data_IF_530659073997
#
_entry.id   IF_530659073997
#
_cell.length_a   1.000
_cell.length_b   1.000
_cell.length_c   1.000
_cell.angle_alpha   90.00
_cell.angle_beta   90.00
_cell.angle_gamma   90.00
#
_symmetry.space_group_name_H-M   'P 1'
#
loop_
_entity.id
_entity.type
_entity.pdbx_description
1 polymer ?
#
# COMPACT_ATOMS: atom_id res chain seq x y z
N UNK A 1 15.48 11.45 23.72
CA UNK A 1 15.40 11.79 21.71
C UNK A 1 13.57 11.53 21.43
N UNK A 2 13.33 12.45 20.42
CA UNK A 2 11.80 12.29 19.95
C UNK A 2 11.52 10.79 19.27
N UNK A 3 10.25 10.88 19.55
CA UNK A 3 9.88 9.54 19.03
C UNK A 3 9.71 9.90 17.59
N UNK A 4 10.26 8.65 16.55
CA UNK A 4 10.33 8.61 15.16
C UNK A 4 8.74 8.65 14.73
N UNK A 5 8.92 9.49 14.00
CA UNK A 5 6.96 9.76 13.15
C UNK A 5 6.68 9.17 12.28
N UNK A 6 5.37 8.96 12.04
CA UNK A 6 5.22 7.99 10.67
C UNK A 6 4.54 8.50 9.89
N UNK A 7 4.90 8.52 8.16
CA UNK A 7 4.47 8.75 7.20
C UNK A 7 3.95 7.43 6.30
N UNK A 8 3.28 8.47 5.18
CA UNK A 8 2.84 7.30 4.33
C UNK A 8 3.40 8.09 2.73
N UNK A 9 3.22 7.03 1.67
CA UNK A 9 3.51 7.20 0.11
C UNK A 9 2.85 5.90 -0.31
N UNK A 10 1.63 6.76 -1.38
CA UNK A 10 0.66 6.11 -1.84
C UNK A 10 0.97 6.38 -3.20
N UNK A 11 1.91 5.50 -3.93
CA UNK A 11 2.14 6.16 -5.45
C UNK A 11 0.43 6.24 -6.43
N UNK A 12 0.90 6.99 -7.13
CA UNK A 12 -0.94 7.20 -7.55
C UNK A 12 -0.71 7.52 -9.24
N UNK A 13 0.96 7.28 -9.55
CA UNK A 13 0.80 8.22 -11.15
C UNK A 13 0.64 7.00 -12.34
N UNK A 14 0.13 5.73 -12.17
CA UNK A 14 -0.05 4.86 -12.87
C UNK A 14 -1.35 5.06 -13.38
N UNK A 15 -0.81 4.58 -14.84
CA UNK A 15 -2.46 4.54 -15.65
C UNK A 15 -3.45 3.69 -15.80
N UNK A 16 -2.91 2.42 -15.16
CA UNK A 16 -3.82 0.84 -14.82
C UNK A 16 -4.29 0.77 -16.41
N UNK A 17 -3.55 0.93 -17.25
CA UNK A 17 -4.11 -0.09 -18.69
C UNK A 17 -4.23 -1.28 -19.23
N UNK A 18 -4.49 -2.30 -17.89
CA UNK A 18 -5.17 -3.69 -17.51
C UNK A 18 -6.57 -3.58 -17.66
N UNK A 19 -7.14 -2.40 -17.00
CA UNK A 19 -8.47 -2.32 -16.93
C UNK A 19 -9.56 -1.70 -18.05
N UNK A 20 -8.89 -1.61 -19.13
CA UNK A 20 -9.57 -0.73 -20.29
C UNK A 20 -10.54 0.17 -20.20
N UNK A 21 -10.06 0.94 -19.33
CA UNK A 21 -11.00 2.06 -18.99
C UNK A 21 -10.87 3.66 -19.46
N UNK A 22 -11.84 4.61 -19.49
CA UNK A 22 -11.20 5.61 -20.39
C UNK A 22 -10.47 6.33 -19.51
N UNK A 23 -10.32 6.18 -18.12
CA UNK A 23 -9.28 6.82 -16.84
C UNK A 23 -8.75 5.65 -16.37
N UNK A 24 -7.64 6.84 -15.56
CA UNK A 24 -6.74 5.79 -14.99
C UNK A 24 -7.60 4.79 -13.39
N UNK A 25 -7.11 3.71 -13.48
CA UNK A 25 -7.98 2.96 -12.83
C UNK A 25 -7.96 3.42 -10.79
N UNK A 26 -7.37 3.97 -10.30
CA UNK A 26 -7.73 4.42 -8.80
C UNK A 26 -8.76 5.75 -9.25
N UNK A 27 -9.15 6.33 -10.18
CA UNK A 27 -10.26 6.75 -10.75
C UNK A 27 -11.71 6.55 -10.76
N UNK A 28 -11.45 4.95 -10.73
CA UNK A 28 -13.12 4.29 -10.92
C UNK A 28 -13.46 4.14 -9.84
N UNK A 29 -14.83 4.77 -9.77
CA UNK A 29 -16.09 4.52 -8.88
C UNK A 29 -16.28 3.34 -8.45
N UNK A 30 -16.34 3.19 -6.87
CA UNK A 30 -16.74 2.21 -5.57
C UNK A 30 -17.63 2.26 -4.56
N UNK A 31 -18.81 2.12 -4.72
CA UNK A 31 -19.61 2.74 -3.62
C UNK A 31 -19.68 4.31 -3.40
N UNK A 32 -20.01 4.69 -5.01
CA UNK A 32 -19.71 6.23 -4.39
C UNK A 32 -18.29 7.32 -4.77
N UNK A 33 -17.50 6.78 -4.57
CA UNK A 33 -16.09 7.31 -4.28
C UNK A 33 -15.02 6.60 -5.10
N UNK A 34 -14.23 7.50 -5.59
CA UNK A 34 -13.10 6.61 -6.14
C UNK A 34 -12.76 5.25 -5.50
N UNK A 35 -11.42 4.67 -6.42
CA UNK A 35 -10.53 3.46 -5.46
C UNK A 35 -9.55 4.50 -4.70
N UNK A 36 -8.97 5.55 -5.07
CA UNK A 36 -8.29 6.64 -4.46
C UNK A 36 -8.72 7.06 -3.21
N UNK A 37 -10.07 7.57 -3.30
CA UNK A 37 -10.54 8.32 -1.90
C UNK A 37 -10.75 7.30 -0.83
N UNK A 38 -11.20 5.86 -1.17
CA UNK A 38 -11.38 4.52 -0.22
C UNK A 38 -9.85 4.42 0.51
N UNK A 39 -9.17 4.83 -0.68
CA UNK A 39 -7.57 4.08 0.11
C UNK A 39 -7.22 5.06 1.20
N UNK A 40 -7.51 6.26 0.43
CA UNK A 40 -6.61 7.65 1.24
C UNK A 40 -7.35 7.60 2.65
N UNK A 41 -9.31 7.56 2.56
CA UNK A 41 -9.40 7.80 3.89
C UNK A 41 -9.10 6.51 4.75
N UNK A 42 -8.94 5.03 4.66
CA UNK A 42 -8.47 4.09 5.50
C UNK A 42 -7.34 4.89 5.91
N UNK A 43 -6.25 5.05 5.35
CA UNK A 43 -5.24 5.77 5.60
C UNK A 43 -5.06 6.99 6.88
N UNK A 44 -6.53 7.94 6.14
CA UNK A 44 -6.30 9.07 7.13
C UNK A 44 -6.80 8.93 8.27
N UNK A 45 -7.44 7.49 8.38
CA UNK A 45 -7.79 7.17 9.66
C UNK A 45 -7.41 6.55 10.91
N UNK A 46 -6.01 6.20 10.78
CA UNK A 46 -4.85 5.60 10.83
C UNK A 46 -4.40 7.00 11.72
N UNK A 47 -4.50 7.40 12.87
CA UNK A 47 -4.09 8.91 13.41
C UNK A 47 -2.12 8.55 13.77
N UNK A 48 -2.16 7.74 13.51
CA UNK A 48 -0.65 7.67 13.67
C UNK A 48 0.23 7.88 12.20
N UNK A 49 -0.51 8.23 11.24
CA UNK A 49 0.49 8.85 10.24
C UNK A 49 0.24 10.22 10.17
N UNK A 50 1.30 10.85 10.09
CA UNK A 50 1.60 12.23 10.09
C UNK A 50 1.14 13.34 9.21
N UNK A 51 1.46 12.37 7.81
CA UNK A 51 1.41 13.18 6.72
C UNK A 51 1.53 11.95 5.41
N UNK A 52 0.68 11.99 4.33
CA UNK A 52 0.67 11.10 3.61
C UNK A 52 1.01 12.16 2.16
N UNK A 53 2.41 11.46 1.20
CA UNK A 53 2.61 12.06 -0.09
C UNK A 53 1.54 10.82 -1.23
N UNK A 54 1.44 11.79 -1.81
CA UNK A 54 0.81 10.89 -3.18
C UNK A 54 1.77 11.50 -4.24
N UNK A 55 2.16 10.69 -4.43
CA UNK A 55 2.89 10.68 -6.08
C UNK A 55 2.18 10.37 -6.94
N UNK A 56 1.93 11.61 -7.98
CA UNK A 56 0.77 11.77 -9.29
C UNK A 56 1.45 12.28 -10.64
N UNK A 57 0.67 11.64 -11.80
CA UNK A 57 1.07 12.12 -13.05
C UNK A 57 1.06 13.73 -13.03
N UNK A 58 2.03 14.26 -13.66
CA UNK A 58 2.54 15.47 -13.64
C UNK A 58 0.95 15.86 -14.56
N UNK A 59 0.70 15.25 -15.51
CA UNK A 59 -0.75 15.41 -16.42
C UNK A 59 -1.84 14.85 -15.62
N UNK A 60 -1.69 14.83 -14.31
CA UNK A 60 -3.23 14.11 -13.95
C UNK A 60 -4.56 15.44 -13.63
N UNK A 61 -5.33 15.55 -14.34
CA UNK A 61 -6.78 16.36 -14.27
C UNK A 61 -7.78 15.84 -13.56
N UNK A 62 -7.27 14.32 -12.94
CA UNK A 62 -8.94 13.98 -12.13
C UNK A 62 -8.26 13.86 -10.77
N UNK A 63 -7.39 14.26 -9.89
CA UNK A 63 -7.59 14.40 -8.46
C UNK A 63 -8.03 15.65 -8.30
N UNK A 64 -7.62 16.73 -8.86
CA UNK A 64 -8.03 18.18 -8.69
C UNK A 64 -9.53 18.30 -8.64
N UNK A 65 -10.59 17.31 -8.96
CA UNK A 65 -11.52 17.35 -8.86
C UNK A 65 -12.22 16.55 -7.51
N UNK A 66 -11.40 15.99 -6.39
CA UNK A 66 -11.75 15.55 -5.32
C UNK A 66 -11.00 15.84 -4.40
N UNK A 67 -12.32 16.32 -3.08
CA UNK A 67 -12.39 17.00 -2.19
C UNK A 67 -10.97 16.35 -1.55
N UNK A 68 -10.92 15.00 -1.36
CA UNK A 68 -9.78 14.89 -0.85
C UNK A 68 -8.42 15.44 -1.06
N UNK A 69 -8.27 15.46 -2.33
CA UNK A 69 -6.90 16.20 -2.91
C UNK A 69 -6.47 17.09 -1.85
N UNK A 70 -7.47 18.13 -1.40
CA UNK A 70 -7.05 19.26 -0.49
C UNK A 70 -6.75 19.13 1.18
N UNK A 71 -7.40 17.82 1.99
CA UNK A 71 -6.89 17.35 2.78
C UNK A 71 -5.37 17.38 3.77
N UNK A 72 -5.85 18.70 4.99
CA UNK A 72 -4.34 18.71 5.45
C UNK A 72 -3.08 18.01 5.46
N UNK A 73 -3.49 16.83 5.49
CA UNK A 73 -2.91 15.66 5.53
C UNK A 73 -2.14 14.74 4.75
N UNK A 74 -2.67 15.48 3.20
CA UNK A 74 -2.35 14.75 1.77
C UNK A 74 -1.24 16.11 1.20
N UNK A 75 -0.07 15.45 0.31
CA UNK A 75 0.99 16.14 0.03
C UNK A 75 1.37 16.00 -1.37
N UNK A 76 0.89 15.98 -2.64
CA UNK A 76 1.12 15.73 -4.01
C UNK A 76 2.41 15.79 -4.18
N UNK A 77 3.28 15.41 -4.99
CA UNK A 77 4.48 15.19 -5.52
C UNK A 77 4.39 14.31 -6.68
N UNK A 78 5.06 15.05 -7.85
CA UNK A 78 5.56 14.14 -9.61
C UNK A 78 5.97 13.05 -8.91
N UNK A 79 4.86 12.10 -9.76
CA UNK A 79 4.94 10.47 -9.89
C UNK A 79 6.72 9.96 -11.13
N UNK A 80 6.91 8.94 -11.03
CA UNK A 80 7.93 8.67 -12.03
C UNK A 80 7.19 7.82 -13.23
N UNK A 81 8.52 7.32 -14.15
CA UNK A 81 7.72 6.60 -14.96
C UNK A 81 7.38 5.24 -14.97
N UNK A 82 8.05 4.75 -13.66
CA UNK A 82 7.44 3.36 -13.13
C UNK A 82 7.54 3.42 -11.40
N UNK A 83 6.80 2.45 -10.94
CA UNK A 83 6.18 2.62 -9.54
C UNK A 83 6.73 2.88 -8.64
N UNK A 84 7.99 2.38 -8.51
CA UNK A 84 9.44 2.26 -7.72
C UNK A 84 10.25 3.91 -8.07
N UNK A 85 9.68 4.24 -8.76
CA UNK A 85 10.90 5.90 -9.07
C UNK A 85 9.20 6.89 -8.47
N UNK A 86 8.09 6.69 -8.57
CA UNK A 86 6.74 7.40 -7.73
C UNK A 86 7.31 7.13 -6.10
N UNK A 87 7.43 6.11 -5.78
CA UNK A 87 7.80 5.82 -4.65
C UNK A 87 9.11 6.55 -3.98
N UNK A 88 10.10 6.64 -5.30
CA UNK A 88 11.56 7.08 -4.52
C UNK A 88 11.09 8.91 -4.28
N UNK A 89 10.00 9.65 -5.52
CA UNK A 89 10.16 10.66 -5.36
C UNK A 89 8.73 11.08 -4.04
N UNK A 90 8.59 10.36 -3.60
CA UNK A 90 7.18 10.28 -2.21
C UNK A 90 8.71 10.34 -1.07
N UNK A 91 9.49 9.68 -1.47
CA UNK A 91 10.50 9.37 -0.10
C UNK A 91 11.35 11.18 0.22
N UNK A 92 11.56 11.31 -1.05
CA UNK A 92 12.46 12.69 -1.13
C UNK A 92 11.56 13.81 -0.80
N UNK A 93 10.54 13.93 -1.07
CA UNK A 93 9.24 14.64 -1.26
C UNK A 93 9.09 14.65 0.64
N UNK A 94 9.01 13.51 1.40
CA UNK A 94 8.88 13.82 2.92
C UNK A 94 9.97 14.16 3.34
N UNK A 95 11.44 14.07 3.23
CA UNK A 95 12.64 14.59 3.52
C UNK A 95 12.59 15.92 3.43
N UNK A 96 11.90 16.69 1.69
CA UNK A 96 12.17 17.91 1.82
C UNK A 96 10.92 19.31 2.56
N UNK A 97 9.95 18.19 3.54
CA UNK A 97 8.79 18.66 4.17
C UNK A 97 9.93 18.21 5.83
N UNK A 98 10.67 18.06 6.16
CA UNK A 98 11.48 17.80 7.03
C UNK A 98 11.52 16.45 8.01
N UNK A 99 10.76 15.40 7.22
CA UNK A 99 11.09 13.75 8.05
C UNK A 99 12.79 13.62 8.28
N UNK A 100 12.94 12.78 8.83
CA UNK A 100 14.01 12.25 9.50
C UNK A 100 14.18 11.25 8.48
N UNK A 101 15.79 10.36 8.34
CA UNK A 101 15.95 9.78 7.94
C UNK A 101 15.67 8.28 8.68
N UNK A 102 15.63 8.28 9.98
CA UNK A 102 14.86 7.67 11.22
C UNK A 102 13.50 7.57 11.51
N UNK A 103 12.58 8.61 10.90
CA UNK A 103 11.10 8.01 10.77
C UNK A 103 10.98 6.85 10.07
N UNK A 104 9.11 6.29 10.87
CA UNK A 104 8.97 5.39 9.42
C UNK A 104 8.06 5.88 8.05
N UNK A 105 8.18 4.94 7.46
CA UNK A 105 7.42 5.44 6.04
C UNK A 105 6.78 3.50 5.51
N UNK A 106 5.61 4.34 5.51
CA UNK A 106 4.50 2.98 5.24
C UNK A 106 4.39 3.40 3.56
N UNK A 107 4.57 2.39 2.66
CA UNK A 107 4.20 2.34 0.84
C UNK A 107 2.78 1.79 1.12
N UNK A 108 1.78 2.14 0.56
CA UNK A 108 0.90 1.56 0.39
C UNK A 108 0.27 1.92 -1.13
N UNK A 109 -0.14 0.68 -1.72
CA UNK A 109 -0.39 1.16 -3.11
C UNK A 109 -1.99 1.27 -3.47
N UNK A 110 -2.09 2.45 -4.06
CA UNK A 110 -3.38 3.09 -3.94
C UNK A 110 -4.52 2.13 -4.58
N UNK A 111 -4.23 1.08 -4.80
CA UNK A 111 -5.31 0.40 -5.90
C UNK A 111 -5.84 -0.58 -4.99
N UNK A 112 -5.07 -0.48 -3.50
CA UNK A 112 -5.90 -1.42 -2.22
C UNK A 112 -6.53 -0.63 -1.19
N UNK A 113 -7.78 -0.73 -1.94
CA UNK A 113 -9.39 0.10 -1.10
C UNK A 113 -9.66 -0.20 0.48
N UNK A 114 -9.14 -1.80 0.44
CA UNK A 114 -9.92 -2.43 1.64
C UNK A 114 -8.86 -2.82 2.29
N UNK A 115 -7.82 -2.01 2.67
CA UNK A 115 -6.84 -2.39 3.75
C UNK A 115 -7.81 -1.90 5.52
N UNK A 116 -7.09 -2.67 6.03
CA UNK A 116 -7.78 -2.39 7.73
C UNK A 116 -6.98 -1.52 8.30
N UNK A 117 -7.91 -1.08 9.56
CA UNK A 117 -7.57 -0.57 10.82
C UNK A 117 -6.29 -1.74 11.56
N UNK A 118 -6.84 -2.50 11.92
CA UNK A 118 -6.07 -3.97 12.51
C UNK A 118 -4.56 -4.25 11.61
N UNK A 119 -4.93 -4.39 10.58
CA UNK A 119 -3.67 -4.45 9.34
C UNK A 119 -2.57 -3.37 9.47
N UNK A 120 -3.18 -2.13 9.86
CA UNK A 120 -1.84 -1.12 10.20
C UNK A 120 -1.69 -0.86 11.65
N UNK A 121 -2.30 -1.18 12.24
CA UNK A 121 -1.94 -1.13 13.77
C UNK A 121 -0.95 -2.53 13.81
N UNK A 122 -0.92 -3.67 13.34
CA UNK A 122 -0.29 -4.75 13.52
C UNK A 122 1.09 -4.61 13.03
N UNK A 123 1.05 -3.78 11.57
CA UNK A 123 2.28 -3.35 11.18
C UNK A 123 3.04 -2.50 11.79
N UNK A 124 2.31 -1.32 12.40
CA UNK A 124 2.95 -0.30 13.31
C UNK A 124 3.62 -1.06 14.11
N UNK A 125 2.89 -1.98 14.76
CA UNK A 125 3.64 -2.30 16.93
C UNK A 125 4.28 -3.51 16.07
N UNK A 126 4.83 -4.06 15.36
CA UNK A 126 6.16 -4.73 14.55
C UNK A 126 7.02 -3.90 13.92
N UNK A 127 7.44 -2.87 13.70
CA UNK A 127 8.26 -1.72 13.02
C UNK A 127 9.88 -2.32 13.73
N UNK A 128 10.83 -2.56 13.08
CA UNK A 128 11.80 -2.94 12.84
C UNK A 128 12.68 -2.32 11.86
N UNK A 129 13.87 -2.14 11.95
CA UNK A 129 15.29 -1.48 11.17
C UNK A 129 14.88 -2.18 9.60
N UNK A 130 14.41 -3.16 9.61
CA UNK A 130 14.82 -4.27 8.42
C UNK A 130 13.62 -4.23 7.64
N UNK A 131 12.22 -3.76 8.10
CA UNK A 131 11.16 -3.56 7.83
C UNK A 131 10.65 -4.76 7.81
N UNK A 132 8.99 -4.63 7.72
CA UNK A 132 7.57 -5.40 7.83
C UNK A 132 7.38 -5.12 6.96
N UNK A 133 6.43 -6.29 5.93
CA UNK A 133 5.22 -6.21 5.50
C UNK A 133 4.34 -7.28 5.39
N UNK A 134 3.00 -6.68 4.71
CA UNK A 134 1.99 -7.75 5.61
C UNK A 134 2.07 -8.75 4.26
N UNK A 135 1.49 -9.72 4.17
CA UNK A 135 1.37 -10.69 3.30
C UNK A 135 0.33 -11.57 4.11
N UNK A 136 -0.36 -12.50 2.80
CA UNK A 136 -1.10 -13.79 3.14
C UNK A 136 -0.46 -15.00 2.62
N UNK A 137 -0.55 -16.51 3.66
CA UNK A 137 0.03 -17.69 2.87
C UNK A 137 -0.85 -18.13 1.81
N UNK A 138 -0.05 -18.79 0.79
CA UNK A 138 -0.72 -18.96 0.05
C UNK A 138 -1.19 -20.44 0.44
N UNK A 139 -2.78 -20.34 -0.24
CA UNK A 139 -3.16 -21.59 0.49
C UNK A 139 -3.56 -23.09 -0.55
N UNK A 140 -3.39 -22.34 -2.22
CA UNK A 140 -4.03 -23.54 -3.12
C UNK A 140 -2.50 -23.92 -3.20
N UNK A 141 -2.81 -25.08 -3.90
CA UNK A 141 -1.25 -25.57 -4.45
C UNK A 141 -0.65 -24.69 -5.78
N UNK A 142 0.13 -24.91 -5.71
CA UNK A 142 1.12 -23.88 -6.80
C UNK A 142 1.58 -24.72 -7.75
N UNK A 143 1.58 -24.89 -8.82
CA UNK A 143 2.09 -24.92 -10.57
C UNK A 143 3.37 -23.83 -11.19
N UNK A 144 4.25 -24.68 -11.42
CA UNK A 144 5.01 -23.66 -12.01
C UNK A 144 4.95 -24.36 -13.40
N UNK A 145 4.89 -23.52 -14.55
CA UNK A 145 4.62 -24.36 -16.23
C UNK A 145 6.00 -23.08 -17.05
N UNK A 146 5.46 -23.66 -18.17
CA UNK A 146 6.54 -23.13 -19.25
C UNK A 146 5.51 -22.09 -19.86
N UNK A 147 6.21 -21.42 -21.03
CA UNK A 147 5.18 -20.43 -21.80
C UNK A 147 4.24 -20.84 -22.38
N UNK A 148 4.16 -22.01 -22.49
CA UNK A 148 2.70 -22.96 -23.37
C UNK A 148 2.06 -23.13 -22.35
N UNK A 149 2.12 -22.89 -20.72
CA UNK A 149 0.89 -23.56 -20.10
C UNK A 149 1.35 -24.94 -19.59
N UNK A 150 1.90 -25.53 -20.00
CA UNK A 150 2.26 -27.05 -19.92
C UNK A 150 3.03 -26.88 -18.54
N UNK A 151 2.59 -28.01 -17.32
CA UNK A 151 2.78 -27.76 -16.06
C UNK A 151 4.63 -28.34 -15.52
N UNK A 152 5.01 -27.93 -15.26
CA UNK A 152 6.87 -28.34 -14.90
C UNK A 152 6.90 -29.24 -13.63
N UNK A 153 6.38 -28.49 -12.50
CA UNK A 153 6.25 -29.15 -11.16
C UNK A 153 5.45 -28.39 -10.32
N UNK A 154 5.22 -28.95 -9.41
CA UNK A 154 4.40 -28.35 -7.97
C UNK A 154 5.31 -27.66 -7.39
N UNK A 155 5.23 -26.30 -6.90
CA UNK A 155 6.28 -25.35 -6.04
C UNK A 155 5.32 -26.02 -4.85
N UNK A 156 6.21 -25.87 -3.64
CA UNK A 156 5.84 -26.05 -2.14
C UNK A 156 5.18 -24.94 -1.87
N UNK A 157 4.19 -24.54 -1.11
CA UNK A 157 3.61 -23.38 -0.47
C UNK A 157 3.65 -23.57 0.84
N UNK A 158 4.97 -23.84 1.76
CA UNK A 158 5.84 -23.91 2.93
C UNK A 158 6.06 -22.71 2.66
N UNK A 159 5.48 -21.71 3.99
CA UNK A 159 6.54 -20.64 4.03
C UNK A 159 6.50 -19.58 2.70
N UNK A 160 5.70 -20.05 1.79
CA UNK A 160 4.93 -18.99 0.24
C UNK A 160 4.48 -18.46 0.83
N UNK A 161 4.22 -16.98 0.39
CA UNK A 161 2.96 -15.32 0.60
C UNK A 161 2.74 -14.79 -0.21
N UNK A 162 1.79 -14.21 -0.50
CA UNK A 162 1.00 -12.92 -1.56
C UNK A 162 1.66 -12.05 -0.71
N UNK A 163 2.86 -11.31 -0.96
CA UNK A 163 3.18 -10.11 -0.26
C UNK A 163 2.04 -8.94 -1.01
N UNK A 164 1.55 -8.05 0.10
CA UNK A 164 0.41 -7.36 0.15
C UNK A 164 1.33 -5.69 0.47
N UNK A 165 0.59 -5.12 0.03
CA UNK A 165 0.55 -3.64 1.39
C UNK A 165 -0.07 -3.04 1.89
N UNK A 166 0.34 -2.33 3.23
CA UNK A 166 1.41 -1.41 3.02
C UNK A 166 2.58 -2.51 3.67
N UNK A 167 3.96 -1.98 3.01
CA UNK A 167 5.37 -2.28 3.15
C UNK A 167 5.86 -1.07 4.12
N UNK A 168 6.39 -1.22 5.35
CA UNK A 168 7.03 -0.48 6.31
C UNK A 168 8.54 -0.84 6.75
N UNK A 169 9.14 0.28 6.46
CA UNK A 169 10.45 0.67 7.25
C UNK A 169 11.33 1.90 7.27
N UNK A 170 12.36 2.23 7.91
CA UNK A 170 12.80 3.40 7.93
C UNK A 170 12.74 4.22 6.74
N UNK A 171 12.34 5.35 7.01
CA UNK A 171 12.52 6.61 5.86
C UNK A 171 13.79 5.97 4.77
N UNK A 172 15.62 6.47 5.38
CA UNK A 172 16.47 6.41 5.04
C UNK A 172 17.19 5.34 4.40
N UNK A 173 16.66 3.74 5.29
CA UNK A 173 16.96 2.03 4.90
C UNK A 173 16.02 2.27 3.62
N UNK A 174 15.17 2.23 3.76
CA UNK A 174 13.89 1.97 2.64
C UNK A 174 14.76 3.08 0.76
N UNK A 175 15.06 4.39 1.22
CA UNK A 175 15.39 5.48 0.40
C UNK A 175 16.97 4.86 -0.65
N UNK A 176 17.81 4.17 0.59
CA UNK A 176 19.12 3.76 -0.11
C UNK A 176 19.15 2.62 -0.73
N UNK A 177 17.79 1.63 -0.57
CA UNK A 177 17.63 0.23 -1.00
C UNK A 177 17.51 0.74 -2.29
N UNK A 178 16.30 1.68 -2.40
CA UNK A 178 15.68 1.69 -3.77
C UNK A 178 16.62 2.63 -4.54
N UNK A 179 17.95 3.64 -3.74
CA UNK A 179 18.28 3.87 -4.54
C UNK A 179 19.70 3.06 -5.05
N UNK A 180 20.20 2.25 -4.60
CA UNK A 180 20.81 1.23 -4.86
C UNK A 180 20.35 0.25 -5.99
N UNK A 181 19.04 -0.67 -6.13
CA UNK A 181 18.77 -1.22 -6.24
C UNK A 181 18.75 -0.52 -8.21
N UNK A 182 18.16 0.49 -8.03
CA UNK A 182 18.13 1.74 -9.62
C UNK A 182 19.44 1.78 -10.20
N UNK A 183 20.84 2.29 -9.25
CA UNK A 183 22.53 1.78 -9.73
C UNK A 183 22.37 1.17 -9.96
N UNK A 184 22.56 -0.26 -9.61
CA UNK A 184 22.55 -1.39 -9.67
C UNK A 184 22.24 -1.97 -11.28
N UNK A 185 20.63 -1.03 -11.68
CA UNK A 185 19.87 -1.90 -12.56
C UNK A 185 18.99 -3.03 -12.56
N UNK A 186 19.22 -2.97 -11.21
CA UNK A 186 17.42 -4.01 -10.44
C UNK A 186 16.21 -3.96 -10.66
N UNK A 187 15.46 -4.58 -11.26
CA UNK A 187 14.08 -4.58 -11.17
C UNK A 187 13.28 -4.73 -9.97
N UNK A 188 12.69 -3.47 -9.21
CA UNK A 188 12.16 -3.51 -8.14
C UNK A 188 10.75 -3.46 -8.70
N UNK A 189 10.28 -4.87 -8.13
CA UNK A 189 8.88 -4.71 -7.90
C UNK A 189 7.98 -4.87 -6.92
N UNK A 190 8.56 -4.20 -5.48
CA UNK A 190 7.70 -3.67 -4.00
C UNK A 190 9.23 -2.94 -3.08
N UNK A 191 8.88 -3.19 -2.28
CA UNK A 191 9.56 -2.23 -1.13
C UNK A 191 10.57 -3.38 -0.68
N UNK A 192 9.98 -4.29 -0.64
CA UNK A 192 10.27 -5.66 0.15
C UNK A 192 11.50 -6.23 -0.62
N UNK A 193 11.46 -6.45 -1.93
CA UNK A 193 12.56 -6.47 -3.02
C UNK A 193 13.79 -5.63 -2.80
N UNK A 194 13.77 -4.36 -2.85
CA UNK A 194 14.61 -3.45 -2.84
C UNK A 194 15.38 -3.27 -1.65
N UNK A 195 14.64 -3.89 -0.24
CA UNK A 195 15.48 -4.04 0.84
C UNK A 195 15.97 -5.20 1.02
N UNK A 196 15.83 -6.40 0.31
CA UNK A 196 16.25 -7.43 -0.09
C UNK A 196 17.65 -7.71 -0.64
N UNK A 197 17.61 -6.69 -2.15
CA UNK A 197 18.81 -6.27 -2.54
C UNK A 197 19.78 -5.30 -1.93
N UNK A 198 19.41 -4.62 -0.89
CA UNK A 198 20.46 -3.87 0.19
C UNK A 198 21.08 -4.64 0.89
N UNK A 199 20.11 -6.24 1.64
CA UNK A 199 20.86 -7.04 2.20
C UNK A 199 20.27 -6.84 3.66
N UNK A 200 19.17 -6.14 3.98
CA UNK A 200 18.14 -6.18 4.75
C UNK A 200 17.47 -7.67 4.46
N UNK A 201 16.74 -7.27 5.47
CA UNK A 201 15.56 -9.37 5.93
C UNK A 201 14.39 -8.96 6.20
N UNK A 202 13.67 -8.12 5.55
CA UNK A 202 11.87 -7.65 6.09
C UNK A 202 11.04 -8.81 6.49
N UNK A 203 10.45 -8.35 7.79
CA UNK A 203 9.64 -9.42 8.20
C UNK A 203 8.31 -9.45 7.64
N UNK A 204 7.98 -10.65 7.45
CA UNK A 204 6.49 -11.47 6.90
C UNK A 204 5.27 -10.91 8.43
N UNK A 205 4.40 -10.21 7.99
CA UNK A 205 2.84 -10.12 8.95
C UNK A 205 1.76 -10.49 8.59
N UNK A 206 1.28 -11.66 8.96
CA UNK A 206 0.29 -12.19 8.72
C UNK A 206 -1.12 -10.65 8.23
N UNK A 207 -1.39 -10.51 7.20
CA UNK A 207 -2.54 -9.05 7.21
C UNK A 207 -3.74 -10.37 6.29
N UNK A 208 -4.97 -9.47 6.22
CA UNK A 208 -6.34 -9.67 6.03
C UNK A 208 -6.58 -9.96 4.40
N UNK A 209 -6.92 -11.27 3.69
CA UNK A 209 -7.71 -11.66 2.40
C UNK A 209 -7.82 -10.04 1.60
N UNK A 210 -8.91 -9.75 2.66
CA UNK A 210 -9.86 -8.90 1.85
C UNK A 210 -9.17 -7.32 1.26
N UNK A 211 -7.47 -7.52 1.53
CA UNK A 211 -6.65 -6.23 1.05
C UNK A 211 -6.37 -6.58 -0.33
N UNK A 212 -7.36 -6.61 -1.24
CA UNK A 212 -6.76 -7.04 -2.62
C UNK A 212 -6.43 -5.69 -3.11
N UNK A 213 -5.74 -6.35 -3.97
CA UNK A 213 -4.97 -5.24 -5.50
C UNK A 213 -6.26 -5.15 -6.51
N UNK A 214 -6.84 -3.92 -6.91
CA UNK A 214 -7.79 -4.03 -8.12
C UNK A 214 -6.84 -3.39 -9.34
N UNK A 215 -7.08 -4.75 -9.59
CA UNK A 215 -5.51 -5.24 -11.12
C UNK A 215 -6.67 -5.23 -12.71
N UNK A 216 -8.00 -5.93 -12.34
CA UNK A 216 -9.25 -6.53 -13.07
C UNK A 216 -10.35 -5.62 -12.80
N UNK A 217 -11.10 -5.60 -14.31
CA UNK A 217 -12.35 -5.50 -13.58
C UNK A 217 -13.55 -6.05 -12.49
N UNK A 218 -13.23 -7.58 -12.51
CA UNK A 218 -13.65 -8.37 -11.94
C UNK A 218 -13.36 -8.27 -10.17
N UNK A 219 -12.17 -7.42 -10.00
CA UNK A 219 -11.51 -7.33 -8.50
C UNK A 219 -12.40 -6.21 -8.20
N UNK A 220 -13.54 -5.17 -8.76
CA UNK A 220 -14.11 -4.10 -8.55
C UNK A 220 -15.57 -4.43 -7.61
N UNK A 221 -16.20 -5.64 -8.24
CA UNK A 221 -17.26 -6.94 -7.46
C UNK A 221 -16.52 -6.88 -6.05
N UNK A 222 -15.20 -7.34 -5.92
CA UNK A 222 -15.12 -8.22 -4.92
C UNK A 222 -14.28 -7.04 -3.90
N UNK A 223 -14.03 -5.72 -4.42
CA UNK A 223 -13.73 -4.89 -3.06
C UNK A 223 -14.96 -3.89 -2.90
N UNK A 224 -16.07 -4.54 -3.44
CA UNK A 224 -17.16 -3.92 -2.74
C UNK A 224 -18.14 -4.91 -2.37
N UNK A 225 -17.85 -5.42 -1.94
CA UNK A 225 -18.35 -6.78 -0.95
C UNK A 225 -17.19 -6.75 -0.10
N UNK A 226 -16.06 -6.18 -0.01
CA UNK A 226 -15.21 -6.40 1.06
C UNK A 226 -15.41 -4.92 1.78
N UNK A 227 -15.64 -4.02 1.35
CA UNK A 227 -16.36 -2.85 1.85
C UNK A 227 -17.08 -2.88 2.47
N UNK A 228 -18.24 -3.20 2.17
CA UNK A 228 -19.74 -3.51 2.52
C UNK A 228 -19.17 -4.43 3.70
N UNK A 229 -18.65 -5.31 4.03
CA UNK A 229 -18.35 -6.50 4.96
C UNK A 229 -18.04 -5.28 6.09
N UNK A 230 -16.42 -4.54 5.83
CA UNK A 230 -16.06 -3.93 6.61
C UNK A 230 -16.82 -3.01 7.61
N UNK A 231 -17.45 -2.07 6.40
CA UNK A 231 -18.54 -1.08 7.16
C UNK A 231 -19.26 -1.59 8.29
N UNK A 232 -19.86 -3.17 8.20
CA UNK A 232 -20.81 -3.27 8.73
C UNK A 232 -20.07 -4.21 10.44
N UNK A 233 -18.53 -4.62 10.24
CA UNK A 233 -18.35 -5.25 11.51
C UNK A 233 -17.70 -3.26 12.01
N UNK A 234 -17.51 -2.73 11.86
CA UNK A 234 -17.85 -1.37 12.38
C UNK A 234 -18.66 -1.11 13.22
N UNK A 235 -19.71 -1.17 12.61
CA UNK A 235 -21.08 -0.69 13.31
C UNK A 235 -21.62 -1.30 14.25
N UNK A 236 -21.29 -2.97 14.61
CA UNK A 236 -21.61 -4.38 14.66
C UNK A 236 -20.45 -3.85 16.39
N UNK A 237 -19.18 -3.50 16.29
CA UNK A 237 -18.44 -3.28 17.64
C UNK A 237 -18.92 -1.92 17.65
N UNK A 238 -19.31 -1.06 17.72
CA UNK A 238 -19.56 0.57 18.61
C UNK A 238 -21.19 -0.01 19.35
N UNK A 239 -22.24 -0.92 19.25
CA UNK A 239 -23.74 -1.51 19.88
C UNK A 239 -23.08 -2.42 20.92
N UNK A 240 -21.85 -2.70 21.46
CA UNK A 240 -21.20 -3.23 22.15
C UNK A 240 -21.25 -2.83 23.59
N UNK A 241 -20.77 -1.71 23.72
CA UNK A 241 -20.95 -1.08 24.99
C UNK A 241 -21.66 -0.97 25.93
N UNK A 242 -21.77 -2.02 26.89
CA UNK A 242 -22.94 -2.41 27.98
C UNK A 242 -22.59 -0.73 28.83
N UNK A 243 -23.88 0.40 29.07
CA UNK A 243 -24.11 1.40 29.44
C UNK A 243 -23.90 0.66 31.13
N UNK A 244 -22.96 0.81 31.89
CA UNK A 244 -22.76 0.80 33.35
C UNK A 244 -23.62 1.77 34.21
N UNK A 245 -25.13 1.43 34.15
CA UNK A 245 -26.07 1.95 35.32
C UNK A 245 -25.30 2.20 36.69
N UNK A 246 -25.34 2.91 37.07
CA UNK A 246 -24.85 3.74 38.29
C UNK A 246 -25.90 3.27 39.10
#
# INVERSE_FOLDING_TARGET
MKKASLYAVVPAAGIGARMGADRPKQYLMLQGKTILEHTLEQLLQFSSIKKIVLPVSKNDTFLAKLSIASHESIMQCEGGKERFYSVLNGLKALLNIGAQRHDWVMVHDVARPCIRQQDLENLYHNVNDQGVILGVQVRDTMKRTDDHGQVLSTVSRDNLWHALTPQLAPLGVLLDAIEKAVNDGVQVTDEASALEHSGCSPKMLAGHPSNIKVTHPDDLQLADAFLSMNAQLCTSSASKIPTRNT
#
